data_IF_164194671389
#
_entry.id   IF_164194671389
#
_cell.length_a   1.000
_cell.length_b   1.000
_cell.length_c   1.000
_cell.angle_alpha   90.00
_cell.angle_beta   90.00
_cell.angle_gamma   90.00
#
_symmetry.space_group_name_H-M   'P 1'
#
loop_
_entity.id
_entity.type
_entity.pdbx_description
1 polymer ?
#
# COMPACT_ATOMS: atom_id res chain seq x y z
N UNK A 1 41.83 42.68 75.05
CA UNK A 1 42.05 43.05 73.92
C UNK A 1 41.25 42.31 73.38
N UNK A 2 39.77 42.65 73.13
CA UNK A 2 38.85 41.80 71.99
C UNK A 2 37.62 41.67 72.18
N UNK A 3 36.96 42.02 73.62
CA UNK A 3 35.41 42.41 73.89
C UNK A 3 34.66 43.85 73.10
N UNK A 4 35.90 44.75 73.32
CA UNK A 4 35.48 46.45 73.32
C UNK A 4 35.19 46.64 71.79
N UNK A 5 35.76 45.59 70.92
CA UNK A 5 36.10 45.89 68.89
C UNK A 5 34.44 45.44 68.33
N UNK A 6 33.97 44.57 69.89
CA UNK A 6 32.95 43.48 69.20
C UNK A 6 31.44 44.06 69.03
N UNK A 7 31.46 44.99 70.47
CA UNK A 7 30.03 45.37 70.49
C UNK A 7 29.98 47.03 69.68
N UNK A 8 31.18 47.47 69.45
CA UNK A 8 31.11 48.93 68.44
C UNK A 8 30.65 48.25 66.68
N UNK A 9 30.95 46.97 66.47
CA UNK A 9 30.34 46.65 65.28
C UNK A 9 29.09 46.55 65.32
N UNK A 10 28.60 45.82 66.41
CA UNK A 10 27.12 45.32 66.27
C UNK A 10 26.29 46.67 66.37
N UNK A 11 27.16 47.48 66.67
CA UNK A 11 26.02 49.10 67.13
C UNK A 11 26.15 49.86 66.01
N UNK A 12 27.37 49.87 65.61
CA UNK A 12 27.28 50.76 64.02
C UNK A 12 26.81 49.66 63.24
N UNK A 13 26.44 48.26 63.07
CA UNK A 13 25.63 47.73 61.86
C UNK A 13 23.81 47.97 61.87
N UNK A 14 23.69 47.69 63.11
CA UNK A 14 22.26 48.47 63.57
C UNK A 14 21.97 49.97 63.14
N UNK A 15 23.01 50.56 63.26
CA UNK A 15 22.82 52.00 63.30
C UNK A 15 22.57 52.04 61.20
N UNK A 16 23.54 50.95 60.85
CA UNK A 16 23.50 51.04 59.59
C UNK A 16 22.14 50.88 58.79
N UNK A 17 21.49 49.33 59.73
CA UNK A 17 20.39 49.15 59.24
C UNK A 17 18.90 49.92 59.18
N UNK A 18 19.36 50.45 60.60
CA UNK A 18 18.14 51.70 60.46
C UNK A 18 18.19 53.07 60.22
N UNK A 19 19.19 52.82 58.79
CA UNK A 19 19.72 54.49 58.18
C UNK A 19 18.67 53.93 56.68
N UNK A 20 18.92 52.22 56.65
CA UNK A 20 18.83 52.03 54.99
C UNK A 20 17.13 51.81 54.81
N UNK A 21 16.80 51.89 55.88
CA UNK A 21 14.68 51.47 56.49
C UNK A 21 14.36 52.95 56.49
N UNK A 22 14.62 53.84 56.55
CA UNK A 22 14.13 55.08 56.08
C UNK A 22 13.89 55.92 54.93
N UNK A 23 14.58 55.17 53.68
CA UNK A 23 14.91 56.08 52.85
C UNK A 23 13.23 55.33 52.14
N UNK A 24 11.87 56.12 52.19
CA UNK A 24 11.03 55.70 51.39
C UNK A 24 10.99 56.56 50.23
N UNK A 25 11.88 55.91 49.10
CA UNK A 25 11.49 56.14 47.95
C UNK A 25 10.44 56.33 47.33
N UNK A 26 9.68 57.64 47.34
CA UNK A 26 8.57 57.76 47.18
C UNK A 26 8.85 58.81 45.17
N UNK A 27 8.58 58.08 44.30
CA UNK A 27 8.81 58.28 43.08
C UNK A 27 8.18 59.77 42.97
N UNK A 28 8.76 60.63 42.45
CA UNK A 28 7.56 61.84 42.27
C UNK A 28 6.96 61.85 40.34
N UNK A 29 7.90 61.45 40.26
CA UNK A 29 6.91 60.99 38.26
C UNK A 29 6.88 59.63 38.12
N UNK A 30 6.22 59.18 37.78
CA UNK A 30 6.04 57.91 36.92
C UNK A 30 6.37 58.05 35.23
N UNK A 31 6.96 57.72 34.71
CA UNK A 31 7.55 57.80 33.63
C UNK A 31 6.95 56.23 32.95
N UNK A 32 5.50 56.62 32.86
CA UNK A 32 4.45 55.62 32.03
C UNK A 32 4.75 56.20 30.85
N UNK A 33 5.05 55.72 29.22
CA UNK A 33 5.09 55.50 28.39
C UNK A 33 4.39 54.37 27.54
N UNK A 34 3.35 55.08 27.21
CA UNK A 34 1.95 53.96 26.86
C UNK A 34 2.90 53.88 25.58
N UNK A 35 2.57 52.66 24.88
CA UNK A 35 3.15 52.08 23.77
C UNK A 35 1.78 51.40 23.10
N UNK A 36 1.81 51.35 21.90
CA UNK A 36 1.03 50.90 20.86
C UNK A 36 1.26 49.17 21.19
N UNK A 37 -0.37 48.66 21.25
CA UNK A 37 -0.15 47.56 21.32
C UNK A 37 0.30 46.60 20.13
N UNK A 38 0.99 44.97 19.94
CA UNK A 38 1.66 44.72 19.15
C UNK A 38 1.13 44.30 17.85
N UNK A 39 1.29 44.31 17.09
CA UNK A 39 0.16 43.66 15.84
C UNK A 39 0.71 42.39 16.03
N UNK A 40 -0.48 41.63 15.04
CA UNK A 40 -0.09 40.07 14.96
C UNK A 40 0.03 39.80 13.65
N UNK A 41 1.60 39.46 13.10
CA UNK A 41 1.32 39.54 11.73
C UNK A 41 2.63 38.15 11.74
N UNK A 42 2.68 37.18 12.24
CA UNK A 42 3.68 35.87 12.17
C UNK A 42 2.67 34.88 11.96
N UNK A 43 2.78 33.98 11.31
CA UNK A 43 2.21 33.11 9.98
C UNK A 43 3.21 31.53 10.18
N UNK A 44 2.91 30.74 10.43
CA UNK A 44 3.80 29.74 10.20
C UNK A 44 2.64 28.39 9.54
N UNK A 45 3.02 27.77 8.36
CA UNK A 45 2.60 26.67 7.30
C UNK A 45 3.24 25.28 7.54
N UNK A 46 2.59 24.81 7.05
CA UNK A 46 3.21 23.15 7.00
C UNK A 46 3.52 23.32 5.04
N UNK A 47 4.59 22.51 4.20
CA UNK A 47 5.02 22.88 2.88
C UNK A 47 4.48 21.55 2.36
N UNK A 48 4.20 20.80 2.86
CA UNK A 48 3.81 19.30 2.45
C UNK A 48 2.91 18.71 2.93
N UNK A 49 1.26 19.17 3.09
CA UNK A 49 0.28 18.70 3.56
C UNK A 49 -0.07 17.45 3.00
N UNK A 50 0.59 17.15 2.34
CA UNK A 50 0.28 15.34 1.70
C UNK A 50 1.24 14.37 1.98
N UNK A 51 2.25 15.11 3.24
CA UNK A 51 2.97 14.29 3.90
C UNK A 51 1.87 14.41 5.36
N UNK A 52 1.76 15.66 5.29
CA UNK A 52 0.58 15.34 7.10
C UNK A 52 -0.23 14.32 7.32
N UNK A 53 -1.61 14.47 6.09
CA UNK A 53 -2.65 13.18 6.31
C UNK A 53 -2.53 11.89 6.90
N UNK A 54 -1.59 11.39 6.77
CA UNK A 54 -1.52 10.13 6.63
C UNK A 54 0.49 9.46 7.61
N UNK A 55 0.25 8.98 8.80
CA UNK A 55 1.66 9.11 9.66
C UNK A 55 2.10 7.88 9.92
N UNK A 56 3.36 7.47 9.88
CA UNK A 56 3.68 6.43 10.63
C UNK A 56 5.12 6.19 10.76
N UNK A 57 5.64 5.90 12.10
CA UNK A 57 7.08 5.60 12.90
C UNK A 57 7.52 7.35 12.47
N UNK A 58 8.81 7.54 12.59
CA UNK A 58 9.46 8.92 12.89
C UNK A 58 9.18 9.49 11.50
N UNK A 59 8.31 10.72 12.03
CA UNK A 59 8.29 11.85 11.01
C UNK A 59 8.85 13.14 10.91
N UNK A 60 9.03 13.53 10.11
CA UNK A 60 9.14 14.94 9.57
C UNK A 60 8.77 15.78 9.13
N UNK A 61 8.45 16.54 9.54
CA UNK A 61 7.25 17.61 8.83
C UNK A 61 8.04 19.06 8.63
N UNK A 62 8.38 19.41 7.67
CA UNK A 62 8.36 20.64 7.04
C UNK A 62 7.63 21.33 6.99
N UNK A 63 8.20 22.70 7.59
CA UNK A 63 7.55 23.76 8.20
C UNK A 63 8.00 25.19 7.49
N UNK A 64 7.46 26.31 7.38
CA UNK A 64 7.72 27.67 7.03
C UNK A 64 6.84 28.46 7.60
N UNK A 65 7.92 29.48 8.48
CA UNK A 65 7.60 30.80 9.28
C UNK A 65 7.67 31.95 8.38
N UNK A 66 6.77 32.73 8.64
CA UNK A 66 6.83 34.50 8.14
C UNK A 66 6.64 35.19 10.00
N UNK A 67 7.76 35.90 9.96
CA UNK A 67 8.20 36.66 11.15
C UNK A 67 8.54 38.00 10.89
N UNK A 68 8.28 38.33 9.57
CA UNK A 68 8.01 40.23 9.82
C UNK A 68 9.32 40.95 10.89
N UNK A 69 10.07 40.24 11.36
CA UNK A 69 10.90 41.14 11.95
C UNK A 69 11.16 40.39 13.59
N UNK A 70 9.81 39.67 14.01
CA UNK A 70 9.77 39.35 14.85
C UNK A 70 10.90 37.82 14.98
N UNK A 71 11.39 37.92 16.49
CA UNK A 71 12.28 36.76 16.10
C UNK A 71 11.29 35.23 17.01
N UNK A 72 12.09 34.08 16.76
CA UNK A 72 11.06 32.69 17.32
C UNK A 72 11.62 32.62 18.41
N UNK A 73 10.61 32.68 19.37
CA UNK A 73 10.91 31.67 20.74
C UNK A 73 10.96 30.06 20.72
N UNK A 74 9.59 29.76 19.92
CA UNK A 74 9.42 28.59 20.38
C UNK A 74 8.60 28.22 19.09
N UNK A 75 8.69 27.04 18.56
CA UNK A 75 7.68 26.09 17.92
C UNK A 75 7.29 24.80 17.99
N UNK A 76 5.93 24.63 18.61
CA UNK A 76 5.25 23.31 19.18
C UNK A 76 5.05 22.58 18.32
N UNK A 77 5.01 21.22 18.72
CA UNK A 77 3.63 20.18 17.97
C UNK A 77 3.13 19.63 18.82
N UNK A 78 1.98 19.40 18.12
CA UNK A 78 0.68 18.84 19.66
C UNK A 78 -0.07 18.11 19.07
N UNK A 79 -0.16 16.71 19.60
CA UNK A 79 -1.22 15.90 19.58
C UNK A 79 -2.39 15.60 19.92
N UNK A 80 -3.63 15.55 19.57
CA UNK A 80 -4.61 15.94 20.52
C UNK A 80 -4.61 16.78 22.02
N UNK A 81 -3.50 17.98 21.58
CA UNK A 81 -3.28 18.53 23.18
C UNK A 81 -1.89 17.92 23.81
N UNK A 82 -1.42 16.73 23.04
CA UNK A 82 -0.07 16.43 23.52
C UNK A 82 1.22 16.66 23.05
N UNK A 83 1.96 17.69 23.77
CA UNK A 83 3.76 18.16 23.34
C UNK A 83 4.43 16.72 22.70
N UNK A 84 4.74 17.00 21.29
CA UNK A 84 5.44 16.20 20.67
C UNK A 84 6.78 16.49 20.16
N UNK A 85 6.87 17.89 19.98
CA UNK A 85 7.83 18.52 19.71
C UNK A 85 8.03 19.94 20.19
N UNK A 86 9.55 19.96 20.55
CA UNK A 86 10.00 21.24 20.76
C UNK A 86 10.87 21.66 19.97
N UNK A 87 10.85 22.74 19.30
CA UNK A 87 11.96 23.46 18.87
C UNK A 87 12.08 25.07 19.46
N UNK A 88 13.75 25.35 20.09
CA UNK A 88 13.95 26.85 20.28
C UNK A 88 14.61 27.66 19.22
N UNK A 89 14.49 27.67 18.42
CA UNK A 89 15.12 27.99 17.21
C UNK A 89 14.09 27.99 15.86
N UNK A 90 13.96 28.69 14.69
CA UNK A 90 13.39 28.88 13.56
C UNK A 90 13.56 27.44 12.91
N UNK A 91 12.32 26.63 12.86
CA UNK A 91 12.30 25.02 12.48
C UNK A 91 12.29 24.99 10.86
N UNK A 92 12.78 24.30 10.32
CA UNK A 92 13.15 24.09 8.85
C UNK A 92 11.56 22.95 9.62
N UNK A 93 11.46 22.32 10.26
CA UNK A 93 10.95 20.91 10.38
C UNK A 93 10.37 20.58 12.34
N UNK A 94 9.59 19.87 12.70
CA UNK A 94 8.99 19.35 13.04
C UNK A 94 9.31 17.52 13.27
N UNK A 95 9.39 16.83 14.31
CA UNK A 95 10.03 15.34 14.18
C UNK A 95 9.74 14.72 15.71
N UNK A 96 8.45 13.55 15.37
CA UNK A 96 8.30 13.12 16.27
C UNK A 96 8.07 11.75 16.00
N UNK A 97 7.65 10.82 16.68
CA UNK A 97 7.41 9.04 16.63
C UNK A 97 6.20 8.95 17.00
N UNK A 98 5.27 8.22 15.86
CA UNK A 98 4.21 7.88 15.81
C UNK A 98 3.92 6.61 16.63
N UNK A 99 4.72 6.03 16.98
CA UNK A 99 4.73 4.92 17.56
C UNK A 99 4.46 4.56 18.81
N UNK A 100 4.07 5.98 19.52
CA UNK A 100 3.81 6.37 20.93
C UNK A 100 2.31 6.27 20.85
N UNK A 101 1.95 6.34 20.00
CA UNK A 101 0.18 6.77 19.61
C UNK A 101 -0.64 5.33 19.08
N UNK A 102 -1.83 5.39 19.37
CA UNK A 102 -2.86 3.97 18.99
C UNK A 102 -3.20 4.71 17.57
N UNK A 103 -3.57 3.65 16.79
CA UNK A 103 -3.92 3.70 15.58
C UNK A 103 -5.60 4.66 15.36
N UNK A 104 -5.52 5.74 14.44
CA UNK A 104 -6.67 6.50 14.18
C UNK A 104 -6.16 8.24 14.13
N UNK A 105 -7.60 8.10 14.01
CA UNK A 105 -7.47 10.23 13.60
C UNK A 105 -7.36 11.24 14.70
N UNK A 106 -6.38 11.53 14.33
CA UNK A 106 -5.97 13.07 15.35
C UNK A 106 -5.90 14.82 14.63
N UNK A 107 -6.33 15.52 15.60
CA UNK A 107 -5.52 16.96 15.72
C UNK A 107 -4.19 17.27 15.85
N UNK A 108 -3.21 17.12 14.70
CA UNK A 108 -1.96 17.67 14.73
C UNK A 108 -2.13 19.23 14.58
N UNK A 109 -1.75 19.99 16.23
CA UNK A 109 -1.46 21.43 16.02
C UNK A 109 0.02 21.68 16.23
N UNK A 110 0.35 22.70 15.41
CA UNK A 110 1.69 23.49 15.28
C UNK A 110 1.45 24.86 16.05
N UNK A 111 2.33 25.41 16.64
CA UNK A 111 2.00 26.67 17.68
C UNK A 111 3.37 27.31 17.25
N UNK A 112 3.75 28.59 16.57
CA UNK A 112 4.64 29.52 16.51
C UNK A 112 4.39 30.37 17.59
N UNK A 113 5.67 30.80 18.51
CA UNK A 113 5.73 31.86 19.65
C UNK A 113 6.82 32.58 19.29
N UNK A 114 6.60 33.66 18.83
CA UNK A 114 7.69 35.19 18.52
C UNK A 114 7.58 35.97 19.51
N UNK A 115 8.57 36.78 19.47
CA UNK A 115 9.03 38.11 19.97
C UNK A 115 8.04 39.03 19.30
N UNK A 116 7.25 39.91 20.16
CA UNK A 116 6.62 41.24 19.86
C UNK A 116 6.78 42.52 19.31
N UNK A 117 8.40 42.53 19.80
CA UNK A 117 9.54 43.46 19.63
C UNK A 117 8.68 44.89 19.86
N UNK A 118 7.71 44.91 20.68
CA UNK A 118 7.03 45.92 21.16
C UNK A 118 8.11 47.32 21.69
N UNK A 119 9.03 47.23 22.53
CA UNK A 119 9.76 47.48 23.24
C UNK A 119 8.95 47.93 24.83
N UNK A 120 7.77 47.36 25.03
CA UNK A 120 7.36 47.23 26.36
C UNK A 120 8.04 46.51 27.40
N UNK A 121 7.44 46.98 28.45
CA UNK A 121 8.28 46.12 29.73
C UNK A 121 8.28 44.48 29.49
N UNK A 122 6.95 44.37 29.18
CA UNK A 122 6.73 42.85 29.11
C UNK A 122 7.05 42.23 28.19
N UNK A 123 7.68 43.07 27.26
CA UNK A 123 8.32 42.35 25.71
C UNK A 123 9.84 42.35 26.38
N UNK A 124 10.20 43.34 26.87
CA UNK A 124 12.24 43.21 27.66
C UNK A 124 12.16 42.40 28.56
N UNK A 125 11.09 41.68 29.28
CA UNK A 125 11.64 40.49 30.50
C UNK A 125 10.62 39.36 29.96
N UNK A 126 10.44 39.09 28.51
CA UNK A 126 9.97 38.12 27.66
C UNK A 126 8.00 38.00 28.08
N UNK A 127 7.79 38.52 28.74
CA UNK A 127 6.07 38.12 28.98
C UNK A 127 5.26 38.21 27.98
N UNK A 128 5.77 39.08 27.03
CA UNK A 128 5.05 39.61 25.58
C UNK A 128 5.36 38.86 24.72
N UNK A 129 4.69 38.19 24.12
CA UNK A 129 4.58 37.14 22.85
C UNK A 129 3.73 36.98 21.83
N UNK A 130 3.84 36.85 20.99
CA UNK A 130 3.52 36.83 19.33
C UNK A 130 2.89 35.14 19.35
N UNK A 131 1.70 34.85 19.51
CA UNK A 131 1.33 33.35 19.07
C UNK A 131 0.41 33.36 17.65
N UNK A 132 0.65 32.17 17.31
CA UNK A 132 0.16 31.73 15.90
C UNK A 132 0.03 30.49 16.13
N UNK A 133 -1.10 29.71 15.36
CA UNK A 133 -1.35 28.43 15.40
C UNK A 133 -2.31 27.68 13.79
N UNK A 134 -2.15 26.72 13.90
CA UNK A 134 -2.31 25.94 12.66
C UNK A 134 -2.61 24.65 12.84
N UNK A 135 -4.06 23.74 12.47
CA UNK A 135 -4.67 22.71 13.05
C UNK A 135 -4.65 21.48 11.39
N UNK A 136 -3.82 20.42 11.64
CA UNK A 136 -3.84 19.42 10.65
C UNK A 136 -4.43 17.81 10.96
N UNK A 137 -5.77 17.77 10.63
CA UNK A 137 -6.40 15.95 10.45
C UNK A 137 -5.42 15.18 9.95
N UNK A 138 -4.66 14.61 10.83
CA UNK A 138 -3.92 13.47 10.54
C UNK A 138 -4.52 12.11 11.08
N UNK A 139 -3.88 11.03 10.49
CA UNK A 139 -4.21 9.76 10.50
C UNK A 139 -2.97 9.03 11.01
N UNK A 140 -3.06 8.53 12.13
CA UNK A 140 -1.95 7.52 12.42
C UNK A 140 -2.28 5.96 11.95
N UNK A 141 -0.85 5.46 11.32
CA UNK A 141 -1.14 4.33 11.79
C UNK A 141 -0.17 3.20 11.89
N UNK A 142 -0.06 2.88 12.49
CA UNK A 142 1.25 1.79 13.18
C UNK A 142 0.88 0.34 13.02
N UNK A 143 -0.20 0.19 13.11
CA UNK A 143 -0.33 -1.56 12.75
C UNK A 143 0.71 -2.22 12.24
N UNK A 144 0.79 -3.33 11.64
CA UNK A 144 1.52 -4.50 11.46
C UNK A 144 0.13 -4.40 9.68
N UNK A 145 0.91 -4.21 8.99
CA UNK A 145 0.13 -4.29 7.80
C UNK A 145 -0.25 -5.61 7.42
N UNK A 146 -1.61 -5.79 7.33
CA UNK A 146 -2.60 -7.03 6.67
C UNK A 146 -2.65 -7.18 5.68
N UNK A 147 -1.80 -8.10 4.53
CA UNK A 147 -2.14 -7.83 3.58
C UNK A 147 -3.04 -9.04 3.47
N UNK A 148 -4.01 -8.43 2.56
CA UNK A 148 -5.50 -9.44 2.15
C UNK A 148 -4.80 -10.55 1.30
N UNK A 149 -5.26 -11.84 1.70
CA UNK A 149 -5.48 -13.07 0.70
C UNK A 149 -5.79 -13.43 -0.23
N UNK A 150 -5.71 -13.49 -0.95
CA UNK A 150 -6.37 -14.72 -2.54
C UNK A 150 -7.57 -15.52 -1.89
N UNK A 151 -8.35 -15.19 -2.08
CA UNK A 151 -9.45 -15.89 -1.73
C UNK A 151 -9.74 -17.34 -2.77
N UNK A 152 -9.87 -16.37 -4.39
CA UNK A 152 -10.37 -18.02 -4.95
C UNK A 152 -9.58 -17.48 -6.19
N UNK A 153 -8.99 -18.48 -7.31
CA UNK A 153 -9.22 -18.48 -8.49
C UNK A 153 -9.93 -19.46 -9.21
N UNK A 154 -10.69 -19.01 -10.01
CA UNK A 154 -11.95 -19.84 -10.93
C UNK A 154 -11.86 -19.50 -12.38
N UNK A 155 -12.54 -20.10 -13.12
CA UNK A 155 -12.82 -19.52 -14.69
C UNK A 155 -14.59 -19.19 -14.27
N UNK A 156 -14.63 -18.16 -15.12
CA UNK A 156 -15.64 -17.81 -15.13
C UNK A 156 -16.31 -17.12 -16.27
N UNK A 157 -16.90 -17.71 -17.28
CA UNK A 157 -17.11 -16.78 -18.81
C UNK A 157 -15.57 -17.22 -19.36
N UNK A 158 -15.00 -18.42 -19.54
CA UNK A 158 -13.43 -18.52 -20.15
C UNK A 158 -12.82 -17.65 -20.34
N UNK A 159 -12.61 -17.29 -18.74
CA UNK A 159 -10.99 -16.23 -17.96
C UNK A 159 -11.65 -16.68 -16.68
N UNK A 160 -9.90 -16.56 -16.45
CA UNK A 160 -9.50 -16.63 -15.11
C UNK A 160 -9.86 -15.80 -14.47
N UNK A 161 -10.82 -16.23 -13.10
CA UNK A 161 -11.60 -14.71 -12.69
C UNK A 161 -10.66 -15.20 -10.97
N UNK A 162 -9.86 -14.27 -10.44
CA UNK A 162 -8.57 -14.08 -9.15
C UNK A 162 -9.59 -13.02 -7.88
N UNK A 163 -9.95 -13.65 -7.11
CA UNK A 163 -10.75 -13.03 -5.86
C UNK A 163 -9.49 -12.41 -4.50
N UNK A 164 -9.93 -11.78 -4.42
CA UNK A 164 -9.22 -11.49 -2.49
C UNK A 164 -10.35 -10.51 -1.73
N UNK A 165 -9.52 -10.99 0.05
CA UNK A 165 -9.80 -10.61 0.70
C UNK A 165 -10.13 -8.47 0.45
N UNK A 166 -10.86 -8.10 0.95
CA UNK A 166 -10.83 -5.90 1.14
C UNK A 166 -9.82 -6.06 2.04
N UNK A 167 -9.37 -5.37 1.82
CA UNK A 167 -8.14 -4.16 3.23
C UNK A 167 -8.85 -3.19 3.88
N UNK A 168 -8.66 -3.62 4.55
CA UNK A 168 -9.40 -3.02 5.83
C UNK A 168 -9.03 -1.88 7.02
N UNK A 169 -7.86 -1.46 6.35
CA UNK A 169 -6.60 -1.07 7.48
C UNK A 169 -6.72 0.39 6.71
N UNK A 170 -6.37 1.73 7.77
CA UNK A 170 -5.89 2.74 6.85
C UNK A 170 -4.22 3.04 5.73
N UNK A 171 -4.92 4.27 5.43
CA UNK A 171 -3.81 4.71 4.12
C UNK A 171 -3.43 3.61 3.19
N UNK A 172 -4.45 3.24 2.27
CA UNK A 172 -4.45 2.06 1.23
C UNK A 172 -4.11 2.91 0.14
N UNK A 173 -3.66 2.75 -0.50
CA UNK A 173 -2.64 3.28 -1.74
C UNK A 173 -3.26 2.76 -3.40
N UNK A 174 -2.72 1.02 -3.36
CA UNK A 174 -3.27 0.44 -4.48
C UNK A 174 -3.02 -1.75 -3.98
N UNK A 175 -3.78 -1.80 -4.99
CA UNK A 175 -3.32 -3.51 -5.18
C UNK A 175 -2.50 -3.58 -6.09
N UNK A 176 -1.61 -4.43 -5.96
CA UNK A 176 -1.13 -5.00 -7.53
C UNK A 176 -0.94 -6.36 -7.87
N UNK A 177 -1.68 -6.92 -8.75
CA UNK A 177 -1.79 -8.15 -8.83
C UNK A 177 -0.69 -9.19 -9.74
N UNK A 178 0.02 -9.88 -9.34
CA UNK A 178 1.42 -10.08 -9.92
C UNK A 178 0.73 -11.62 -10.50
N UNK A 179 1.52 -12.15 -11.71
CA UNK A 179 1.53 -13.90 -12.45
C UNK A 179 2.91 -14.51 -12.47
N UNK A 180 3.31 -14.84 -11.51
CA UNK A 180 4.72 -15.57 -12.19
C UNK A 180 5.25 -15.02 -11.89
N UNK A 181 5.59 -13.64 -10.78
CA UNK A 181 6.23 -12.72 -10.15
C UNK A 181 6.05 -11.47 -11.15
N UNK A 182 5.55 -11.58 -12.67
CA UNK A 182 5.49 -10.00 -13.31
C UNK A 182 4.11 -9.86 -12.94
N UNK A 183 4.11 -8.45 -13.30
CA UNK A 183 2.93 -7.45 -12.36
C UNK A 183 1.80 -7.79 -14.04
N UNK A 184 0.58 -7.88 -13.67
CA UNK A 184 -0.60 -7.88 -14.56
C UNK A 184 -1.25 -6.75 -14.76
N UNK A 185 -1.42 -6.11 -13.69
CA UNK A 185 -2.45 -4.80 -13.52
C UNK A 185 -2.20 -4.65 -11.98
N UNK A 186 -2.49 -3.45 -11.92
CA UNK A 186 -2.75 -2.70 -10.76
C UNK A 186 -4.14 -1.92 -10.58
N UNK A 187 -4.82 -1.17 -9.25
CA UNK A 187 -6.17 -1.09 -8.59
C UNK A 187 -5.93 0.02 -7.93
N UNK A 188 -6.25 1.13 -7.78
CA UNK A 188 -6.15 2.19 -6.54
C UNK A 188 -7.85 2.18 -6.35
N UNK A 189 -8.67 1.54 -6.37
CA UNK A 189 -9.80 1.27 -5.81
C UNK A 189 -9.74 0.40 -4.29
N UNK A 190 -10.12 0.49 -3.38
CA UNK A 190 -9.87 -0.51 -2.33
C UNK A 190 -11.16 -1.68 -2.40
N UNK A 191 -12.45 -1.42 -3.37
CA UNK A 191 -12.94 -2.13 -2.58
C UNK A 191 -12.91 -3.00 -4.47
N UNK A 192 -12.18 -2.94 -5.05
CA UNK A 192 -11.93 -3.69 -5.81
C UNK A 192 -11.19 -5.21 -5.54
N UNK A 193 -11.88 -5.90 -5.38
CA UNK A 193 -11.73 -7.23 -4.86
C UNK A 193 -11.78 -8.99 -5.65
N UNK A 194 -11.54 -7.95 -6.92
CA UNK A 194 -11.51 -9.57 -8.30
C UNK A 194 -11.21 -8.86 -9.26
N UNK A 195 -10.53 -9.68 -10.25
CA UNK A 195 -10.33 -9.35 -11.42
C UNK A 195 -10.09 -10.52 -12.41
N UNK A 196 -10.71 -10.41 -13.40
CA UNK A 196 -10.61 -11.39 -14.98
C UNK A 196 -9.06 -11.48 -15.62
N UNK A 197 -8.17 -12.11 -15.37
CA UNK A 197 -7.38 -12.50 -16.02
C UNK A 197 -7.71 -12.92 -17.34
N UNK A 198 -7.18 -11.95 -18.62
CA UNK A 198 -8.11 -12.45 -20.43
C UNK A 198 -6.91 -12.65 -20.78
N UNK A 199 -5.42 -12.47 -20.40
CA UNK A 199 -4.54 -13.21 -20.67
C UNK A 199 -3.97 -14.07 -20.29
N UNK A 200 -4.20 -14.81 -19.30
CA UNK A 200 -3.64 -16.52 -18.75
C UNK A 200 -4.14 -17.51 -20.33
N UNK A 201 -3.10 -18.22 -20.25
CA UNK A 201 -3.46 -19.12 -21.18
C UNK A 201 -3.10 -20.34 -20.70
N UNK A 202 -3.58 -21.61 -20.73
CA UNK A 202 -3.02 -23.11 -20.05
C UNK A 202 -2.08 -23.32 -19.13
N UNK A 203 -1.14 -22.85 -18.44
CA UNK A 203 -0.06 -22.88 -17.88
C UNK A 203 -0.06 -23.04 -16.41
N UNK A 204 0.47 -23.60 -15.98
CA UNK A 204 0.77 -23.43 -14.32
C UNK A 204 0.84 -21.78 -13.77
N UNK A 205 -0.25 -21.68 -12.67
CA UNK A 205 0.28 -20.10 -12.40
C UNK A 205 0.37 -19.76 -11.41
N UNK A 206 1.12 -18.75 -10.81
CA UNK A 206 1.36 -17.97 -9.18
C UNK A 206 0.74 -17.25 -9.23
N UNK A 207 -0.27 -16.60 -8.32
CA UNK A 207 -0.54 -15.30 -8.15
C UNK A 207 -0.60 -14.60 -6.94
N UNK A 208 -0.05 -13.55 -6.76
CA UNK A 208 0.13 -12.91 -5.80
C UNK A 208 -0.15 -11.59 -5.34
N UNK A 209 -1.02 -11.12 -4.39
CA UNK A 209 -1.61 -9.38 -4.62
C UNK A 209 -0.32 -8.92 -3.67
N UNK A 210 -0.20 -8.07 -4.18
CA UNK A 210 0.72 -7.12 -3.64
C UNK A 210 0.06 -5.94 -3.07
N UNK A 211 -0.18 -5.42 -1.69
CA UNK A 211 -1.13 -4.43 -1.02
C UNK A 211 0.49 -2.95 -1.19
N UNK A 212 0.31 -1.82 -1.42
CA UNK A 212 1.00 -0.39 -0.85
C UNK A 212 0.18 0.02 0.39
N UNK A 213 0.54 0.60 0.92
CA UNK A 213 -0.07 1.19 2.04
C UNK A 213 1.18 2.48 2.70
N UNK A 214 0.87 3.93 2.22
CA UNK A 214 2.17 4.90 2.22
C UNK A 214 3.54 4.38 1.12
N UNK A 215 3.93 4.40 1.72
CA UNK A 215 5.26 4.14 1.22
C UNK A 215 5.55 2.64 1.40
N UNK A 216 5.12 1.90 1.72
CA UNK A 216 5.04 0.15 2.65
C UNK A 216 4.62 -0.56 1.44
N UNK A 217 5.10 -1.64 1.46
CA UNK A 217 4.84 -2.57 0.39
C UNK A 217 4.51 -4.32 1.03
N UNK A 218 3.25 -4.81 1.16
CA UNK A 218 3.30 -5.77 1.70
C UNK A 218 2.86 -7.26 0.68
N UNK A 219 3.11 -8.30 0.70
CA UNK A 219 2.76 -9.54 -0.66
C UNK A 219 1.76 -10.59 0.33
N UNK A 220 1.14 -10.87 -0.29
CA UNK A 220 -0.06 -12.27 0.08
C UNK A 220 0.67 -13.48 -0.13
N UNK A 221 0.41 -14.59 0.71
CA UNK A 221 1.06 -15.87 0.00
C UNK A 221 0.52 -15.86 -1.41
N UNK A 222 1.29 -16.58 -2.07
CA UNK A 222 0.94 -17.34 -3.28
C UNK A 222 0.37 -18.09 -3.62
N UNK A 223 -0.96 -18.09 -4.32
CA UNK A 223 -1.99 -18.85 -4.60
C UNK A 223 -1.77 -19.54 -5.91
N UNK A 224 -1.39 -20.95 -6.19
CA UNK A 224 -1.34 -21.47 -7.48
C UNK A 224 -3.09 -21.95 -8.06
N UNK A 225 -2.84 -21.83 -9.59
CA UNK A 225 -3.70 -22.62 -10.38
C UNK A 225 -3.02 -23.38 -11.46
N UNK A 226 -3.32 -24.44 -10.93
CA UNK A 226 -3.07 -25.74 -11.83
C UNK A 226 -3.94 -25.49 -13.06
N UNK A 227 -3.02 -25.84 -14.26
CA UNK A 227 -3.15 -25.51 -15.52
C UNK A 227 -4.55 -26.45 -15.78
N UNK A 228 -5.26 -26.34 -17.09
CA UNK A 228 -6.08 -27.08 -17.21
C UNK A 228 -6.08 -27.96 -18.63
N UNK A 229 -5.51 -28.95 -18.76
CA UNK A 229 -5.37 -29.77 -20.24
C UNK A 229 -6.81 -30.08 -20.64
N UNK A 230 -6.17 -30.09 -22.55
CA UNK A 230 -7.53 -30.40 -22.99
C UNK A 230 -7.62 -32.16 -22.98
N UNK A 231 -9.20 -32.68 -23.10
CA UNK A 231 -9.40 -33.86 -22.99
C UNK A 231 -10.24 -34.73 -23.68
N UNK A 232 -9.77 -35.44 -24.33
CA UNK A 232 -10.61 -37.05 -24.82
C UNK A 232 -11.65 -37.02 -24.31
N UNK A 233 -13.07 -37.35 -24.57
CA UNK A 233 -14.07 -37.95 -24.25
C UNK A 233 -14.27 -39.37 -25.08
N UNK A 234 -14.17 -38.89 -26.72
CA UNK A 234 -14.26 -41.03 -27.00
C UNK A 234 -13.03 -40.71 -28.41
N UNK A 235 -12.89 -42.03 -28.95
CA UNK A 235 -12.89 -42.25 -30.35
C UNK A 235 -13.81 -43.66 -30.55
N UNK A 236 -14.71 -43.22 -31.43
CA UNK A 236 -15.58 -44.25 -32.22
C UNK A 236 -15.35 -44.55 -33.61
N UNK A 237 -15.22 -45.87 -33.83
CA UNK A 237 -15.46 -46.53 -35.22
C UNK A 237 -16.50 -46.00 -35.81
N UNK A 238 -16.78 -45.21 -37.09
CA UNK A 238 -17.72 -45.32 -38.09
C UNK A 238 -17.42 -46.16 -38.94
N UNK A 239 -18.42 -46.12 -39.78
CA UNK A 239 -18.94 -46.91 -41.47
C UNK A 239 -17.66 -46.61 -42.16
N UNK A 240 -16.96 -47.41 -42.93
CA UNK A 240 -15.89 -47.07 -43.74
C UNK A 240 -14.85 -47.10 -43.33
N UNK A 241 -14.46 -47.79 -42.43
CA UNK A 241 -13.19 -47.96 -41.66
C UNK A 241 -12.86 -46.16 -40.84
N UNK A 242 -13.81 -45.30 -40.66
CA UNK A 242 -13.08 -43.93 -40.62
C UNK A 242 -13.20 -44.12 -38.96
N UNK A 243 -12.65 -42.67 -37.84
CA UNK A 243 -12.56 -42.48 -36.93
C UNK A 243 -13.20 -41.11 -36.15
N UNK A 244 -14.53 -41.20 -35.66
CA UNK A 244 -14.77 -40.18 -34.90
C UNK A 244 -14.37 -39.90 -33.41
N UNK A 245 -13.19 -38.66 -33.40
CA UNK A 245 -12.66 -38.45 -32.38
C UNK A 245 -13.35 -37.38 -31.43
N UNK A 246 -13.54 -37.34 -30.50
CA UNK A 246 -14.84 -36.11 -29.75
C UNK A 246 -13.70 -35.67 -28.33
N UNK A 247 -13.62 -34.50 -28.01
CA UNK A 247 -13.02 -33.84 -27.10
C UNK A 247 -13.73 -32.75 -25.94
N UNK A 248 -13.80 -32.62 -24.81
CA UNK A 248 -14.28 -31.74 -24.58
C UNK A 248 -14.13 -29.97 -24.75
N UNK A 249 -14.51 -29.12 -24.50
CA UNK A 249 -14.54 -27.71 -25.34
C UNK A 249 -13.28 -27.16 -23.82
N UNK A 250 -12.46 -26.70 -24.18
CA UNK A 250 -11.08 -25.82 -23.67
C UNK A 250 -11.90 -24.57 -22.64
N UNK A 251 -11.67 -24.43 -21.70
CA UNK A 251 -12.57 -23.80 -20.88
C UNK A 251 -12.12 -22.01 -20.83
N UNK A 252 -11.05 -21.71 -21.49
CA UNK A 252 -10.38 -20.80 -21.26
C UNK A 252 -10.51 -20.03 -23.22
N UNK A 253 -12.26 -19.92 -23.46
CA UNK A 253 -12.28 -18.76 -24.81
C UNK A 253 -12.03 -18.04 -25.08
N UNK A 254 -11.49 -16.77 -23.83
CA UNK A 254 -10.84 -15.62 -24.51
C UNK A 254 -9.25 -15.69 -24.91
N UNK A 255 -8.37 -16.42 -24.37
CA UNK A 255 -7.19 -16.55 -24.69
C UNK A 255 -6.46 -17.44 -25.64
N UNK A 256 -7.47 -18.38 -26.26
CA UNK A 256 -7.57 -19.62 -27.06
C UNK A 256 -7.88 -19.45 -27.96
N UNK A 257 -6.71 -19.77 -29.52
CA UNK A 257 -6.75 -19.51 -30.80
C UNK A 257 -7.03 -20.86 -31.50
N UNK A 258 -6.64 -21.88 -31.01
CA UNK A 258 -6.97 -23.32 -32.00
C UNK A 258 -6.47 -24.96 -31.24
N UNK A 259 -7.54 -25.43 -31.73
CA UNK A 259 -7.29 -27.33 -31.34
C UNK A 259 -5.99 -27.48 -32.19
N UNK A 260 -4.95 -28.59 -32.15
CA UNK A 260 -4.55 -28.96 -33.29
C UNK A 260 -4.63 -30.79 -33.01
N UNK A 261 -5.22 -31.27 -33.82
CA UNK A 261 -4.78 -32.57 -33.66
C UNK A 261 -3.96 -33.57 -34.28
N UNK A 262 -2.67 -33.68 -33.41
CA UNK A 262 -1.50 -35.12 -34.16
C UNK A 262 -1.96 -36.34 -33.95
N UNK A 263 -1.28 -37.35 -34.95
CA UNK A 263 -1.33 -38.21 -35.10
C UNK A 263 -2.40 -38.87 -36.35
N UNK A 264 -3.26 -37.56 -37.38
CA UNK A 264 -3.43 -38.02 -38.45
C UNK A 264 -2.64 -37.82 -39.54
N UNK A 265 -2.86 -38.33 -40.90
CA UNK A 265 -1.79 -38.19 -42.07
C UNK A 265 -1.05 -36.93 -42.11
N UNK A 266 -1.73 -35.96 -42.20
CA UNK A 266 -1.58 -35.02 -41.94
C UNK A 266 -1.91 -34.04 -40.57
N UNK A 267 -1.23 -33.47 -39.80
CA UNK A 267 -2.02 -33.01 -38.49
C UNK A 267 -2.87 -31.63 -38.83
N UNK A 268 -3.64 -31.78 -38.04
CA UNK A 268 -5.25 -31.05 -38.67
C UNK A 268 -5.26 -30.06 -37.60
N UNK A 269 -5.47 -28.39 -37.82
CA UNK A 269 -5.47 -27.38 -37.25
C UNK A 269 -7.08 -27.24 -37.11
N UNK A 270 -7.92 -27.04 -36.08
CA UNK A 270 -9.02 -26.26 -35.99
C UNK A 270 -9.15 -24.80 -35.39
N UNK A 271 -8.94 -24.22 -36.21
CA UNK A 271 -9.14 -22.78 -36.27
C UNK A 271 -10.68 -22.06 -35.29
N UNK A 272 -11.87 -23.58 -35.30
CA UNK A 272 -13.29 -22.46 -34.25
C UNK A 272 -12.67 -23.53 -33.48
N UNK A 273 -12.87 -22.53 -32.60
CA UNK A 273 -12.57 -22.32 -30.97
C UNK A 273 -13.87 -23.95 -30.28
N UNK A 274 -14.94 -23.76 -31.21
CA UNK A 274 -16.20 -24.37 -30.25
C UNK A 274 -15.96 -25.79 -31.46
N UNK A 275 -15.34 -26.09 -31.99
CA UNK A 275 -14.99 -27.15 -32.90
C UNK A 275 -14.53 -28.19 -31.63
N UNK A 276 -15.50 -29.70 -31.13
CA UNK A 276 -14.97 -30.63 -30.19
C UNK A 276 -15.33 -32.04 -30.70
N UNK A 277 -15.30 -31.79 -32.60
CA UNK A 277 -15.23 -33.39 -32.96
C UNK A 277 -14.31 -33.61 -34.27
N UNK A 278 -13.72 -34.78 -34.60
CA UNK A 278 -13.09 -34.67 -35.73
C UNK A 278 -13.70 -35.99 -36.28
N UNK A 279 -13.55 -36.12 -37.97
CA UNK A 279 -13.30 -37.98 -38.33
C UNK A 279 -12.10 -38.08 -38.81
N UNK A 280 -11.09 -38.78 -38.23
CA UNK A 280 -9.94 -39.54 -39.25
C UNK A 280 -10.56 -40.38 -40.75
N UNK A 281 -10.37 -40.24 -41.56
CA UNK A 281 -10.31 -40.70 -42.47
C UNK A 281 -9.60 -41.97 -42.99
N UNK A 282 -8.00 -41.82 -42.82
CA UNK A 282 -7.40 -43.27 -42.71
C UNK A 282 -6.29 -43.10 -40.87
N UNK A 283 -7.49 -43.88 -40.22
CA UNK A 283 -7.03 -43.94 -39.01
C UNK A 283 -5.80 -44.92 -38.64
N UNK A 284 -5.13 -45.62 -38.24
CA UNK A 284 -3.85 -46.23 -38.17
C UNK A 284 -4.42 -47.89 -37.55
N UNK A 285 -5.69 -48.36 -38.64
CA UNK A 285 -6.33 -49.56 -37.78
C UNK A 285 -5.12 -50.68 -37.39
N UNK A 286 -5.29 -51.84 -36.82
CA UNK A 286 -4.93 -53.03 -36.79
C UNK A 286 -3.29 -52.72 -35.78
N UNK A 287 -2.55 -51.62 -36.23
CA UNK A 287 -1.49 -51.51 -35.58
C UNK A 287 -1.36 -50.58 -34.61
N UNK A 288 -2.63 -50.15 -34.68
CA UNK A 288 -2.72 -49.24 -33.30
C UNK A 288 -1.92 -47.66 -33.24
N UNK A 289 -3.03 -46.88 -32.33
CA UNK A 289 -2.00 -45.52 -32.56
C UNK A 289 -2.73 -45.10 -31.90
N UNK A 290 -1.57 -43.48 -31.63
CA UNK A 290 -1.94 -42.63 -30.91
C UNK A 290 -2.63 -41.03 -31.35
N UNK A 291 -3.67 -40.71 -30.76
CA UNK A 291 -3.58 -39.16 -31.14
C UNK A 291 -3.32 -38.16 -30.07
N UNK A 292 -3.01 -37.34 -30.09
CA UNK A 292 -2.58 -35.77 -29.47
C UNK A 292 -3.73 -35.11 -29.56
N UNK A 293 -4.34 -34.31 -28.65
CA UNK A 293 -5.00 -33.11 -28.71
C UNK A 293 -4.58 -32.15 -27.90
N UNK A 294 -3.58 -31.03 -28.86
CA UNK A 294 -2.92 -29.91 -28.31
C UNK A 294 -3.91 -28.39 -28.52
N UNK A 295 -3.59 -27.61 -27.36
CA UNK A 295 -4.55 -26.37 -27.50
C UNK A 295 -2.91 -24.98 -27.86
N UNK A 296 -3.42 -24.26 -28.40
CA UNK A 296 -2.89 -22.90 -29.47
C UNK A 296 -3.79 -22.10 -28.48
N UNK A 297 -2.66 -20.84 -28.09
CA UNK A 297 -2.88 -19.29 -27.60
C UNK A 297 -3.64 -18.89 -29.21
N UNK A 298 -4.27 -17.95 -29.27
CA UNK A 298 -4.13 -16.31 -30.50
C UNK A 298 -2.53 -16.47 -30.86
N UNK A 299 -1.84 -15.93 -30.22
CA UNK A 299 -0.28 -15.63 -30.52
C UNK A 299 0.45 -16.89 -30.80
N UNK A 300 -0.32 -18.26 -30.93
CA UNK A 300 0.14 -19.12 -31.41
C UNK A 300 1.46 -20.35 -30.48
N UNK A 301 1.13 -19.61 -29.26
CA UNK A 301 2.11 -20.47 -28.02
C UNK A 301 1.57 -21.66 -27.77
N UNK A 302 1.93 -22.88 -27.54
CA UNK A 302 1.17 -24.06 -27.42
C UNK A 302 1.24 -24.12 -25.78
N UNK A 303 -0.39 -24.93 -25.51
CA UNK A 303 -0.51 -25.31 -23.95
C UNK A 303 0.37 -26.29 -23.73
N UNK A 304 0.96 -26.29 -22.30
CA UNK A 304 2.33 -27.22 -22.52
C UNK A 304 1.61 -28.76 -22.02
N UNK A 305 0.52 -28.98 -21.06
CA UNK A 305 -0.10 -30.15 -21.38
C UNK A 305 -0.97 -30.48 -22.60
N UNK A 306 -0.62 -32.02 -23.04
CA UNK A 306 -1.30 -32.52 -24.30
C UNK A 306 -2.20 -33.70 -24.08
N UNK A 307 -2.85 -33.88 -24.47
CA UNK A 307 -3.86 -35.27 -24.36
C UNK A 307 -3.74 -36.27 -25.31
N UNK A 308 -4.10 -37.50 -24.62
CA UNK A 308 -3.73 -38.75 -25.39
C UNK A 308 -4.72 -39.95 -25.47
N UNK A 309 -5.32 -40.42 -26.34
CA UNK A 309 -5.60 -41.54 -26.57
C UNK A 309 -5.04 -42.32 -27.36
N UNK A 310 -5.28 -43.70 -27.04
CA UNK A 310 -3.84 -44.82 -27.58
C UNK A 310 -5.10 -45.68 -27.83
N UNK A 311 -5.34 -46.67 -29.06
CA UNK A 311 -5.57 -48.14 -29.25
C UNK A 311 -5.35 -49.01 -29.04
N UNK A 312 -5.40 -50.55 -28.50
CA UNK A 312 -4.22 -51.16 -28.44
C UNK A 312 -4.17 -52.35 -29.81
N UNK A 313 -5.55 -52.46 -30.62
CA UNK A 313 -6.31 -52.70 -31.35
C UNK A 313 -7.20 -52.81 -32.00
N UNK A 314 -7.83 -51.72 -33.20
CA UNK A 314 -8.77 -51.83 -33.66
C UNK A 314 -9.50 -52.26 -34.35
N UNK A 315 -9.76 -53.33 -33.59
CA UNK A 315 -10.56 -54.40 -34.09
C UNK A 315 -12.00 -54.37 -34.28
N UNK A 316 -12.89 -54.93 -35.37
CA UNK A 316 -14.19 -54.24 -35.67
C UNK A 316 -15.34 -54.40 -34.63
N UNK A 317 -14.76 -54.92 -33.10
CA UNK A 317 -16.10 -54.73 -32.53
C UNK A 317 -15.88 -54.49 -30.94
N UNK A 318 -14.66 -53.85 -30.43
CA UNK A 318 -14.90 -53.50 -28.98
C UNK A 318 -14.79 -51.88 -28.45
N UNK A 319 -15.72 -51.59 -27.40
CA UNK A 319 -15.68 -50.58 -27.04
C UNK A 319 -14.51 -50.29 -26.64
N UNK A 320 -13.68 -49.32 -27.40
CA UNK A 320 -12.76 -48.40 -26.53
C UNK A 320 -11.90 -48.45 -24.98
N UNK A 321 -11.43 -48.72 -24.68
CA UNK A 321 -10.83 -48.41 -23.21
C UNK A 321 -10.15 -46.77 -23.20
N UNK A 322 -10.63 -46.05 -22.45
CA UNK A 322 -9.75 -45.13 -23.03
C UNK A 322 -8.88 -44.82 -21.75
N UNK A 323 -7.43 -44.82 -21.96
CA UNK A 323 -6.09 -44.14 -20.88
C UNK A 323 -6.06 -42.95 -21.31
N UNK A 324 -6.64 -42.36 -20.16
CA UNK A 324 -5.96 -40.76 -19.92
C UNK A 324 -4.45 -40.88 -19.70
N UNK A 325 -3.64 -40.93 -19.57
CA UNK A 325 -2.38 -40.72 -19.28
C UNK A 325 -1.78 -39.01 -19.48
N UNK A 326 -2.34 -38.72 -18.31
CA UNK A 326 -1.81 -36.93 -17.97
C UNK A 326 -0.40 -37.06 -17.46
N UNK A 327 0.94 -36.86 -18.70
CA UNK A 327 2.31 -36.59 -18.09
C UNK A 327 1.89 -35.22 -18.27
N UNK A 328 2.59 -35.14 -16.85
CA UNK A 328 2.87 -33.13 -16.06
C UNK A 328 3.78 -33.26 -15.89
#
# INVERSE_FOLDING_TARGET
MNKLVRTGFFLGLSILLGLISSCDYTPTETNFKEIAPPTSDIEITVLDTNTVNQLRGRVTIPVQTKLNGHTVKYVLGYIDNQEVSLSMSDPSHIVFNTEYYQDGEYTFTIVLIASSNSGSLADLVGAEVLYSAVDYQITIFNAPINVPQLNDISIENGTLKITWEKYNQYCFKQYILKRNGSIVVSFSDVNQTSYFDTTYFADNARYTLTTKVLNFSSESQTKYFAGISPTFVSATKLQDDKMLITWNKYPFTHSFGKYVIGGLEDSTAFTSVNDTTVIDNNPPLGTGGTYTLSVYSETGEKAPTTAYIQGTSWNSFDLMTLFVKIYS
#
